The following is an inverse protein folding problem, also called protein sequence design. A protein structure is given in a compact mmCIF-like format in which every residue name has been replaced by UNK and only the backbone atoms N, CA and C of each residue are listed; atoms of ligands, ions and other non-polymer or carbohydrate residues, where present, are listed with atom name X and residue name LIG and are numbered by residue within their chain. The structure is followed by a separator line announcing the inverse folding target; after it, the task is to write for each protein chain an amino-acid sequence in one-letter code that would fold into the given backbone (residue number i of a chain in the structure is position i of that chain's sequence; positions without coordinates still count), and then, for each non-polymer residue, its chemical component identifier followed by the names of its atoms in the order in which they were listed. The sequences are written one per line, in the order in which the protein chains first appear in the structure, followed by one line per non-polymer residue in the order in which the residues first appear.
data_IF_336163765325
#
_entry.id   IF_336163765325
#
_cell.length_a   1.000
_cell.length_b   1.000
_cell.length_c   1.000
_cell.angle_alpha   90.00
_cell.angle_beta   90.00
_cell.angle_gamma   90.00
#
_symmetry.space_group_name_H-M   'P 1'
#
loop_
_entity.id
_entity.type
_entity.pdbx_description
1 polymer ?
#
# COMPACT_ATOMS: atom_id res chain seq x y z
N UNK A 1 -3.24 -9.69 12.69
CA UNK A 1 -2.06 -9.19 13.59
C UNK A 1 -1.12 -10.55 14.48
N UNK A 2 -1.67 -11.23 15.36
CA UNK A 2 -1.34 -12.24 16.18
C UNK A 2 -0.61 -13.27 15.12
N UNK A 3 -0.85 -13.78 14.01
CA UNK A 3 0.04 -14.32 13.11
C UNK A 3 0.90 -14.01 12.46
N UNK A 4 0.89 -13.02 12.24
CA UNK A 4 2.41 -11.78 11.32
C UNK A 4 3.17 -11.71 13.06
N UNK A 5 2.88 -11.55 14.15
CA UNK A 5 3.72 -11.19 15.31
C UNK A 5 4.34 -12.76 15.81
N UNK A 6 3.76 -13.81 15.19
CA UNK A 6 4.52 -14.97 15.26
C UNK A 6 4.72 -15.97 14.41
N UNK A 7 4.70 -15.12 13.29
CA UNK A 7 5.29 -15.86 12.26
C UNK A 7 4.73 -17.48 11.60
N UNK A 8 3.34 -17.46 12.42
CA UNK A 8 2.69 -18.66 12.35
C UNK A 8 1.35 -18.58 12.16
N UNK A 9 0.08 -19.52 12.04
CA UNK A 9 -1.11 -19.25 11.95
C UNK A 9 -1.52 -19.51 13.22
N UNK A 10 -2.82 -19.04 13.81
CA UNK A 10 -3.34 -19.56 14.79
C UNK A 10 -4.09 -20.85 14.85
N UNK A 11 -3.56 -21.66 16.08
CA UNK A 11 -4.31 -23.21 15.78
C UNK A 11 -5.69 -23.27 15.77
N UNK A 12 -6.14 -24.32 15.87
CA UNK A 12 -7.81 -24.14 15.33
C UNK A 12 -8.66 -23.67 16.75
N UNK A 13 -8.49 -24.49 18.10
CA UNK A 13 -8.59 -24.05 18.83
C UNK A 13 -8.44 -22.37 19.46
N UNK A 14 -7.35 -22.09 19.08
CA UNK A 14 -7.04 -20.50 19.37
C UNK A 14 -7.73 -19.43 18.73
N UNK A 15 -8.27 -19.63 17.39
CA UNK A 15 -9.10 -19.27 16.30
C UNK A 15 -10.65 -19.30 17.13
N UNK A 16 -11.28 -20.46 17.44
CA UNK A 16 -12.17 -20.40 18.52
C UNK A 16 -12.57 -20.07 19.58
N UNK A 17 -11.30 -20.01 20.51
CA UNK A 17 -11.66 -19.45 21.43
C UNK A 17 -11.38 -17.86 20.90
N UNK A 18 -10.72 -17.23 20.40
CA UNK A 18 -10.88 -15.95 19.58
C UNK A 18 -11.89 -15.22 19.38
N UNK A 19 -12.03 -15.94 18.63
CA UNK A 19 -13.75 -15.97 18.09
C UNK A 19 -14.91 -15.22 18.95
N UNK A 20 -14.98 -16.37 20.40
CA UNK A 20 -15.70 -16.24 21.53
C UNK A 20 -15.43 -15.25 22.19
N UNK A 21 -14.24 -15.05 22.26
CA UNK A 21 -13.88 -13.67 22.78
C UNK A 21 -14.28 -12.22 22.30
N UNK A 22 -14.30 -12.30 20.88
CA UNK A 22 -14.78 -11.00 19.97
C UNK A 22 -16.06 -10.94 20.24
N UNK A 23 -16.75 -11.88 20.54
CA UNK A 23 -17.96 -12.16 20.36
C UNK A 23 -18.77 -11.73 21.76
N UNK A 24 -18.00 -11.79 22.83
CA UNK A 24 -18.01 -11.31 23.96
C UNK A 24 -17.92 -9.95 24.11
N UNK A 25 -16.63 -9.67 23.66
CA UNK A 25 -15.83 -7.96 23.63
C UNK A 25 -17.32 -7.56 22.79
N UNK A 26 -17.82 -7.42 21.79
CA UNK A 26 -18.60 -7.04 20.87
C UNK A 26 -20.05 -6.71 22.30
N UNK A 27 -20.74 -7.91 22.73
CA UNK A 27 -21.64 -8.10 23.27
C UNK A 27 -21.64 -6.69 24.72
N UNK A 28 -20.43 -7.13 25.77
CA UNK A 28 -20.50 -5.78 26.35
C UNK A 28 -20.07 -4.64 26.01
N UNK A 29 -19.31 -4.25 24.78
CA UNK A 29 -19.12 -2.72 24.08
C UNK A 29 -20.42 -2.21 23.69
N UNK A 30 -21.70 -2.79 23.06
CA UNK A 30 -23.02 -2.64 22.26
C UNK A 30 -23.33 -1.82 23.28
N UNK A 31 -23.33 -2.67 24.47
CA UNK A 31 -24.26 -1.82 25.70
C UNK A 31 -24.15 -0.44 25.95
N UNK A 32 -22.48 -0.47 26.05
CA UNK A 32 -21.61 0.61 26.46
C UNK A 32 -21.72 1.66 25.39
N UNK A 33 -21.51 1.80 24.41
CA UNK A 33 -21.35 2.11 23.41
C UNK A 33 -20.07 2.58 23.06
N UNK A 34 -18.66 2.26 24.17
CA UNK A 34 -17.48 2.70 23.86
C UNK A 34 -16.90 1.49 22.86
N UNK A 35 -16.28 2.08 21.84
CA UNK A 35 -15.16 1.41 21.09
C UNK A 35 -13.90 0.24 21.68
N UNK A 36 -14.20 -0.83 21.44
CA UNK A 36 -12.85 -1.71 22.13
C UNK A 36 -11.58 -1.09 21.36
N UNK A 37 -10.54 -1.62 22.74
CA UNK A 37 -8.87 -2.10 22.05
C UNK A 37 -8.77 -3.43 22.68
N UNK A 38 -7.52 -3.91 22.69
CA UNK A 38 -6.53 -4.81 22.68
C UNK A 38 -6.79 -5.31 24.40
N UNK A 39 -6.66 -4.34 24.76
CA UNK A 39 -6.98 -4.37 26.63
C UNK A 39 -7.74 -5.30 26.62
N UNK A 40 -8.68 -4.83 26.48
CA UNK A 40 -10.12 -5.12 26.80
C UNK A 40 -10.79 -6.41 26.13
N UNK A 41 -10.51 -7.15 24.95
CA UNK A 41 -9.98 -8.27 24.17
C UNK A 41 -9.39 -9.53 25.48
N UNK A 42 -8.11 -8.73 25.96
CA UNK A 42 -7.23 -9.21 26.53
C UNK A 42 -8.14 -9.54 28.02
N UNK A 43 -8.79 -8.69 28.83
CA UNK A 43 -9.65 -8.80 29.73
C UNK A 43 -10.82 -9.75 29.94
N UNK A 44 -11.21 -9.50 28.60
CA UNK A 44 -12.20 -11.18 28.06
C UNK A 44 -11.56 -12.35 28.38
N UNK A 45 -10.32 -12.55 27.80
CA UNK A 45 -9.86 -13.92 27.82
C UNK A 45 -9.25 -14.35 29.22
N UNK A 46 -9.02 -13.07 30.27
CA UNK A 46 -8.99 -13.18 31.84
C UNK A 46 -9.94 -13.24 32.86
N UNK A 47 -11.10 -12.76 32.38
CA UNK A 47 -12.37 -13.01 33.27
C UNK A 47 -13.24 -14.40 32.77
N UNK A 48 -12.38 -14.88 31.66
CA UNK A 48 -12.93 -16.56 31.46
C UNK A 48 -14.25 -16.32 31.16
N UNK A 49 -15.15 -15.70 31.11
CA UNK A 49 -16.44 -16.39 30.66
C UNK A 49 -16.83 -17.82 29.94
N UNK A 50 -18.03 -17.93 30.75
CA UNK A 50 -18.66 -19.16 30.59
C UNK A 50 -18.60 -19.60 29.12
N UNK A 51 -18.83 -19.05 27.87
CA UNK A 51 -18.94 -18.84 26.60
C UNK A 51 -17.34 -19.50 26.10
N UNK A 52 -16.40 -18.43 26.35
CA UNK A 52 -15.11 -18.81 26.14
C UNK A 52 -14.58 -19.97 26.78
N UNK A 53 -14.65 -20.45 27.99
CA UNK A 53 -14.66 -21.74 28.40
C UNK A 53 -15.09 -22.94 27.85
N UNK A 54 -16.56 -22.91 27.25
CA UNK A 54 -16.91 -23.80 26.88
C UNK A 54 -16.21 -24.01 25.46
N UNK A 55 -15.89 -23.22 24.92
CA UNK A 55 -14.43 -23.70 23.36
C UNK A 55 -13.08 -24.04 24.05
N UNK A 56 -13.03 -23.35 24.89
CA UNK A 56 -11.17 -23.79 25.54
C UNK A 56 -11.51 -25.62 25.93
N UNK A 57 -12.22 -26.36 26.15
CA UNK A 57 -12.79 -27.17 26.50
C UNK A 57 -11.75 -27.62 27.66
N UNK A 58 -11.49 -26.66 29.24
CA UNK A 58 -11.10 -26.57 30.04
C UNK A 58 -11.62 -27.67 31.27
N UNK A 59 -12.74 -28.39 30.78
CA UNK A 59 -13.44 -29.36 31.68
C UNK A 59 -13.74 -28.62 33.05
N UNK A 60 -14.22 -27.15 33.24
CA UNK A 60 -13.73 -26.63 34.96
C UNK A 60 -12.65 -26.79 35.60
N UNK A 61 -11.93 -27.00 34.73
CA UNK A 61 -10.42 -26.76 35.65
C UNK A 61 -9.44 -25.82 35.26
N UNK A 62 -9.66 -24.59 35.98
CA UNK A 62 -8.87 -23.01 35.87
C UNK A 62 -7.18 -23.45 35.30
N UNK A 63 -6.80 -23.75 36.22
CA UNK A 63 -4.98 -24.48 35.91
C UNK A 63 -4.99 -24.70 34.27
N UNK A 64 -6.26 -26.15 33.96
CA UNK A 64 -6.35 -26.17 32.58
C UNK A 64 -6.75 -25.38 31.75
N UNK A 65 -7.27 -24.19 31.56
CA UNK A 65 -7.71 -23.02 31.09
C UNK A 65 -6.24 -22.41 30.82
N UNK A 66 -5.93 -21.77 32.14
CA UNK A 66 -4.62 -21.07 32.40
C UNK A 66 -3.52 -21.75 30.95
N UNK A 67 -3.27 -22.52 30.83
CA UNK A 67 -2.23 -23.93 30.31
C UNK A 67 -2.97 -23.45 28.19
N UNK A 68 -4.08 -23.78 28.32
CA UNK A 68 -4.42 -23.50 27.08
C UNK A 68 -4.49 -22.11 26.23
N UNK A 69 -4.69 -21.03 27.12
CA UNK A 69 -4.85 -19.65 26.90
C UNK A 69 -3.35 -19.26 26.92
N UNK A 70 -2.28 -19.24 27.95
CA UNK A 70 -1.50 -18.71 27.57
C UNK A 70 -0.64 -18.43 26.85
N UNK A 71 -0.39 -19.33 25.73
CA UNK A 71 0.12 -18.80 24.54
C UNK A 71 -0.43 -17.41 23.62
N UNK A 72 -1.92 -17.82 23.58
CA UNK A 72 -2.33 -16.25 22.84
C UNK A 72 -2.53 -14.77 23.99
N UNK A 73 -2.47 -15.48 25.36
CA UNK A 73 -2.59 -14.25 25.98
C UNK A 73 -1.02 -13.87 26.40
N UNK A 74 -0.19 -14.46 25.96
CA UNK A 74 1.55 -13.89 26.00
C UNK A 74 1.24 -12.90 24.35
N UNK A 75 0.05 -13.67 23.54
CA UNK A 75 0.57 -12.57 22.29
C UNK A 75 -0.51 -11.11 22.71
N UNK A 76 -1.26 -11.70 23.12
CA UNK A 76 -2.24 -10.14 23.76
C UNK A 76 -1.60 -9.40 24.57
N UNK A 77 -0.88 -9.83 25.25
CA UNK A 77 0.72 -8.61 25.97
C UNK A 77 1.23 -8.01 25.26
N UNK A 78 1.93 -8.68 24.13
CA UNK A 78 2.78 -7.92 23.48
C UNK A 78 2.24 -7.30 22.39
N UNK A 79 0.80 -7.46 22.04
CA UNK A 79 0.01 -6.24 21.31
C UNK A 79 -0.88 -5.13 22.03
N UNK A 80 -0.47 -5.17 22.91
CA UNK A 80 -1.29 -4.14 24.64
C UNK A 80 -0.16 -3.31 24.49
N UNK A 81 1.03 -3.01 24.19
CA UNK A 81 1.81 -1.81 24.16
C UNK A 81 3.59 -2.66 24.73
N UNK A 82 3.52 -3.81 25.03
CA UNK A 82 5.30 -4.03 25.62
C UNK A 82 5.71 -5.03 24.53
N UNK A 83 5.20 -5.37 23.44
CA UNK A 83 5.61 -5.72 22.17
C UNK A 83 6.64 -5.08 20.77
N UNK A 84 6.98 -5.75 19.79
CA UNK A 84 7.30 -5.89 18.83
C UNK A 84 6.14 -4.43 17.91
N UNK A 85 4.82 -4.36 18.17
CA UNK A 85 4.19 -3.37 17.82
C UNK A 85 3.88 -2.05 18.36
N UNK A 86 4.75 -2.06 19.71
CA UNK A 86 4.61 -0.98 20.78
C UNK A 86 3.35 -0.54 21.21
N UNK A 87 2.98 0.91 21.10
CA UNK A 87 1.44 1.41 21.35
C UNK A 87 0.31 1.55 20.48
N UNK A 88 0.96 1.17 19.22
CA UNK A 88 0.20 1.60 17.70
C UNK A 88 -1.26 1.19 18.03
N UNK A 89 -1.69 -0.15 18.12
CA UNK A 89 -3.00 -1.35 18.23
C UNK A 89 -3.45 -0.69 19.79
N UNK A 90 -2.35 -0.34 20.99
CA UNK A 90 -2.90 -0.76 22.30
C UNK A 90 -4.07 0.61 22.66
N UNK A 91 -4.31 1.86 21.72
CA UNK A 91 -5.09 2.59 22.61
C UNK A 91 -6.25 2.71 21.31
N UNK A 92 -7.19 3.57 21.53
CA UNK A 92 -8.34 4.47 20.99
C UNK A 92 -7.82 4.79 19.80
N UNK A 93 -8.40 4.90 18.74
CA UNK A 93 -7.82 5.96 17.46
C UNK A 93 -8.08 7.16 17.57
N UNK A 94 -7.33 7.94 17.83
CA UNK A 94 -7.39 9.53 17.72
C UNK A 94 -8.05 10.36 16.53
N UNK A 95 -7.79 9.46 15.80
CA UNK A 95 -8.47 10.10 14.39
C UNK A 95 -9.79 9.45 14.05
N UNK A 96 -11.06 9.84 13.29
CA UNK A 96 -12.04 9.22 12.73
C UNK A 96 -11.98 8.99 11.32
N UNK A 97 -12.25 7.91 10.82
CA UNK A 97 -12.54 8.30 9.11
C UNK A 97 -13.98 9.27 8.89
N UNK A 98 -13.94 10.01 8.12
CA UNK A 98 -14.41 10.65 7.05
C UNK A 98 -14.57 10.38 5.98
N UNK A 99 -15.70 9.51 5.48
CA UNK A 99 -15.92 9.27 3.95
C UNK A 99 -16.77 9.74 2.98
N UNK A 100 -16.82 10.85 3.30
CA UNK A 100 -17.55 12.29 2.58
C UNK A 100 -16.25 12.86 2.36
N UNK A 101 -14.98 12.54 2.44
CA UNK A 101 -13.83 13.52 1.63
C UNK A 101 -12.71 12.65 1.49
N UNK A 102 -11.19 12.45 0.55
CA UNK A 102 -11.07 11.85 0.44
C UNK A 102 -9.91 11.68 1.24
N UNK A 103 -9.16 10.81 1.87
CA UNK A 103 -8.61 10.41 2.94
C UNK A 103 -7.13 9.63 2.67
N UNK A 104 -6.06 9.96 3.38
CA UNK A 104 -4.88 9.06 3.35
C UNK A 104 -4.29 8.07 4.43
N UNK A 105 -4.11 7.32 4.56
CA UNK A 105 -3.53 6.49 6.14
C UNK A 105 -1.82 7.09 5.46
N UNK A 106 -1.45 7.57 6.43
CA UNK A 106 0.44 8.04 6.08
C UNK A 106 1.21 7.08 7.02
N UNK A 107 2.46 6.29 6.54
CA UNK A 107 2.51 5.54 6.87
C UNK A 107 4.65 5.88 6.98
N UNK A 108 4.75 6.86 6.38
CA UNK A 108 5.90 7.31 6.60
C UNK A 108 7.14 7.05 7.65
N UNK A 109 6.43 7.43 9.07
CA UNK A 109 6.70 7.41 9.91
C UNK A 109 7.22 6.09 10.79
N UNK A 110 6.86 5.17 9.99
CA UNK A 110 7.34 3.65 10.28
C UNK A 110 8.22 3.14 9.53
N UNK A 111 9.52 3.12 10.18
CA UNK A 111 10.65 2.13 9.11
C UNK A 111 10.32 1.41 8.78
N UNK A 112 11.05 1.68 7.59
CA UNK A 112 11.33 -0.01 6.22
C UNK A 112 11.60 -0.96 6.87
N UNK A 113 12.40 -0.81 7.51
CA UNK A 113 12.81 -2.23 8.35
C UNK A 113 12.07 -3.05 9.85
N UNK A 114 10.85 -2.38 9.67
CA UNK A 114 9.78 -2.70 10.59
C UNK A 114 8.38 -3.14 9.57
N UNK A 115 8.78 -4.76 9.20
CA UNK A 115 7.55 -4.52 7.67
C UNK A 115 6.96 -5.27 8.66
N UNK A 116 6.94 -6.03 9.46
CA UNK A 116 5.83 -6.26 10.68
C UNK A 116 4.34 -5.17 10.87
N UNK A 117 5.41 -4.31 11.93
CA UNK A 117 4.35 -3.14 11.98
C UNK A 117 3.88 -2.91 10.93
N UNK A 118 4.34 -2.67 9.78
CA UNK A 118 4.21 -1.59 8.67
C UNK A 118 3.11 -2.58 7.74
N UNK A 119 3.45 -3.66 7.93
CA UNK A 119 2.23 -4.80 7.17
C UNK A 119 0.98 -4.94 8.26
N UNK A 120 0.67 -5.14 9.46
CA UNK A 120 0.01 -5.06 10.13
C UNK A 120 -0.62 -3.84 10.33
N UNK A 121 0.12 -2.82 10.18
CA UNK A 121 -1.02 -1.06 10.29
C UNK A 121 -1.24 -1.32 8.85
N UNK A 122 -0.57 -1.92 7.17
CA UNK A 122 -1.63 -1.72 6.21
C UNK A 122 -3.12 -2.37 6.15
N UNK A 123 -2.74 -3.82 6.57
CA UNK A 123 -4.03 -4.16 7.05
C UNK A 123 -5.15 -4.08 7.89
N UNK A 124 -4.52 -3.20 8.82
CA UNK A 124 -5.86 -2.67 10.18
C UNK A 124 -6.30 -1.53 8.70
N UNK A 125 -5.75 -0.78 8.06
CA UNK A 125 -5.90 0.48 7.61
C UNK A 125 -7.12 0.10 6.37
N UNK A 126 -6.75 -0.88 5.68
CA UNK A 126 -7.39 -1.48 4.57
C UNK A 126 -8.96 -2.02 5.14
N UNK A 127 -8.58 -3.11 6.44
CA UNK A 127 -9.78 -3.16 7.02
C UNK A 127 -10.92 -2.26 7.02
N UNK A 128 -10.51 -1.60 7.96
CA UNK A 128 -11.15 -0.15 8.64
C UNK A 128 -11.52 0.79 7.03
N UNK A 129 -10.81 1.13 6.75
CA UNK A 129 -11.20 2.01 5.07
C UNK A 129 -12.61 0.58 4.24
N UNK A 130 -12.52 -0.35 4.22
CA UNK A 130 -12.94 -1.28 3.67
C UNK A 130 -14.55 -1.35 4.95
N UNK A 131 -14.89 -1.61 6.05
CA UNK A 131 -15.79 -1.29 6.93
C UNK A 131 -16.04 0.12 6.72
N UNK A 132 -15.47 1.18 6.24
CA UNK A 132 -16.05 2.39 6.70
C UNK A 132 -16.94 3.12 4.64
N UNK A 133 -16.61 2.03 4.17
CA UNK A 133 -17.21 1.93 3.01
C UNK A 133 -18.62 1.50 2.44
N UNK A 134 -18.31 -0.29 3.17
CA UNK A 134 -19.42 -1.02 3.64
C UNK A 134 -20.56 -0.43 4.54
N UNK A 135 -20.27 0.39 5.60
CA UNK A 135 -21.03 1.17 6.54
C UNK A 135 -22.06 2.37 5.62
N UNK A 136 -20.90 3.15 4.75
CA UNK A 136 -21.69 3.97 4.11
C UNK A 136 -22.32 3.06 3.07
N UNK A 137 -22.59 2.38 2.67
CA UNK A 137 -23.34 1.95 1.55
C UNK A 137 -24.50 1.32 2.36
N UNK A 138 -24.58 0.74 3.49
CA UNK A 138 -25.77 -0.03 4.17
C UNK A 138 -26.12 1.83 4.99
N UNK A 139 -25.53 2.46 4.93
CA UNK A 139 -26.45 3.45 5.50
C UNK A 139 -27.19 4.11 4.19
N UNK A 140 -26.73 4.23 3.20
CA UNK A 140 -27.12 4.91 1.95
C UNK A 140 -28.20 4.00 1.12
N UNK A 141 -28.75 2.82 1.24
CA UNK A 141 -29.24 1.52 1.01
C UNK A 141 -30.24 1.75 2.11
N UNK A 142 -30.25 2.37 3.22
CA UNK A 142 -31.40 2.59 4.03
C UNK A 142 -31.95 4.20 3.79
N UNK A 143 -31.12 4.68 2.62
CA UNK A 143 -32.06 6.56 2.79
C UNK A 143 -31.26 7.28 3.63
N UNK A 144 -30.52 6.91 4.81
CA UNK A 144 -30.19 7.63 5.30
C UNK A 144 -28.78 9.21 5.50
N UNK A 145 -27.83 8.24 4.22
CA UNK A 145 -27.52 8.92 3.57
C UNK A 145 -27.06 8.79 2.00
N UNK A 146 -26.90 10.00 0.64
CA UNK A 146 -26.92 9.88 -0.41
C UNK A 146 -25.77 8.34 -1.14
N UNK A 147 -26.01 7.61 -1.52
CA UNK A 147 -25.14 6.96 -2.56
C UNK A 147 -23.93 7.55 -2.73
N UNK A 148 -22.48 6.72 -2.05
CA UNK A 148 -21.03 7.64 -2.48
C UNK A 148 -20.72 6.84 -3.13
N UNK A 149 -19.65 7.13 -4.40
CA UNK A 149 -18.43 6.05 -5.01
C UNK A 149 -17.45 6.19 -4.65
N UNK A 150 -16.75 4.97 -3.74
CA UNK A 150 -15.38 4.81 -3.17
C UNK A 150 -14.38 4.90 -4.13
N UNK A 151 -13.57 4.67 -4.32
CA UNK A 151 -11.78 4.16 -5.00
C UNK A 151 -11.28 4.37 -4.07
N UNK A 152 -10.79 2.64 -3.94
CA UNK A 152 -9.78 2.72 -2.43
C UNK A 152 -8.55 2.50 -3.25
N UNK A 153 -7.24 2.75 -3.13
CA UNK A 153 -5.94 2.77 -3.45
C UNK A 153 -5.01 2.00 -2.01
N UNK A 154 -4.72 0.76 -2.75
CA UNK A 154 -4.23 -0.14 -1.94
C UNK A 154 -2.32 0.03 -2.59
N UNK A 155 -2.02 0.64 -1.42
CA UNK A 155 -0.63 0.79 -1.57
C UNK A 155 0.65 -0.25 -1.05
N UNK A 156 1.62 -0.69 -1.60
CA UNK A 156 2.95 -1.13 -0.53
C UNK A 156 1.75 -3.05 -0.69
N UNK A 157 1.37 -3.25 -1.35
CA UNK A 157 0.76 -4.57 -1.25
C UNK A 157 2.07 -5.62 -0.77
N UNK A 158 2.84 -6.08 -1.65
CA UNK A 158 3.95 -6.65 -1.69
C UNK A 158 4.40 -6.91 -0.05
N UNK A 159 4.93 -5.97 0.35
CA UNK A 159 5.51 -6.01 1.78
C UNK A 159 3.76 -6.99 2.73
N UNK A 160 3.24 -6.55 2.56
CA UNK A 160 1.96 -6.85 3.31
C UNK A 160 2.02 -8.13 2.79
N UNK A 161 1.51 -8.76 1.65
CA UNK A 161 1.77 -10.21 1.18
C UNK A 161 2.84 -10.94 1.82
N UNK A 162 4.20 -10.92 2.09
CA UNK A 162 5.21 -11.49 2.61
C UNK A 162 5.38 -11.96 4.57
N UNK A 163 4.10 -10.84 5.32
CA UNK A 163 4.48 -10.54 6.39
C UNK A 163 4.29 -11.55 7.16
N UNK A 164 3.25 -12.67 6.43
CA UNK A 164 2.92 -13.88 7.71
C UNK A 164 2.16 -14.45 6.89
N UNK A 165 1.78 -16.08 6.96
CA UNK A 165 0.66 -16.97 6.61
C UNK A 165 -0.78 -16.58 6.97
N UNK A 166 -1.69 -17.05 5.80
CA UNK A 166 -2.78 -15.88 5.28
C UNK A 166 -3.15 -14.94 5.22
N UNK A 167 -2.03 -13.77 4.93
CA UNK A 167 -2.36 -12.60 4.76
C UNK A 167 -2.69 -12.55 3.32
N UNK A 168 -2.30 -13.60 2.18
CA UNK A 168 -2.72 -13.10 1.00
C UNK A 168 -4.37 -13.63 0.71
N UNK A 169 -4.81 -14.57 1.99
CA UNK A 169 -6.47 -14.74 1.96
C UNK A 169 -7.29 -13.82 2.36
N UNK A 170 -6.80 -12.98 3.73
CA UNK A 170 -7.35 -11.89 4.20
C UNK A 170 -7.41 -10.67 3.18
N UNK A 171 -6.43 -10.48 2.29
CA UNK A 171 -6.15 -8.92 1.17
C UNK A 171 -7.18 -9.97 0.04
N UNK A 172 -7.20 -11.31 -0.13
CA UNK A 172 -7.94 -11.46 -1.24
C UNK A 172 -9.71 -11.54 -0.76
N UNK A 173 -9.71 -11.96 0.11
CA UNK A 173 -11.22 -11.57 0.83
C UNK A 173 -11.46 -10.09 0.89
N UNK A 174 -10.86 -9.43 1.40
CA UNK A 174 -10.62 -7.93 1.04
C UNK A 174 -11.04 -7.05 -0.36
N UNK A 175 -10.41 -7.33 -0.90
CA UNK A 175 -10.47 -7.59 -2.57
C UNK A 175 -11.81 -7.53 -3.76
N UNK A 176 -12.26 -8.90 -2.90
CA UNK A 176 -13.40 -9.85 -3.55
C UNK A 176 -14.61 -8.36 -3.03
N UNK A 177 -15.07 -8.76 -1.56
CA UNK A 177 -16.10 -7.55 -1.37
C UNK A 177 -16.26 -6.54 -2.13
N UNK A 178 -14.90 -5.57 -2.24
CA UNK A 178 -15.10 -4.28 -2.84
C UNK A 178 -15.44 -4.54 -4.34
N UNK A 179 -15.45 -5.62 -5.06
CA UNK A 179 -16.24 -5.78 -6.52
C UNK A 179 -17.75 -5.81 -6.26
N UNK A 180 -18.07 -6.47 -5.00
CA UNK A 180 -19.66 -6.91 -4.82
C UNK A 180 -20.17 -5.28 -4.44
N UNK A 181 -19.56 -4.63 -3.44
CA UNK A 181 -19.70 -3.60 -3.17
C UNK A 181 -19.94 -1.72 -4.28
N UNK A 182 -19.51 -2.37 -5.75
CA UNK A 182 -19.52 -1.35 -6.62
C UNK A 182 -18.27 -0.58 -6.53
N UNK A 183 -17.13 -0.96 -5.38
CA UNK A 183 -16.02 0.28 -5.34
C UNK A 183 -14.96 -0.20 -6.20
N UNK A 184 -14.88 0.67 -6.66
CA UNK A 184 -13.29 1.36 -7.65
C UNK A 184 -11.91 0.97 -7.25
N UNK A 185 -11.27 -0.40 -7.25
CA UNK A 185 -9.78 -0.49 -6.19
C UNK A 185 -8.97 0.08 -7.13
N UNK A 186 -7.57 0.06 -7.18
CA UNK A 186 -6.25 0.29 -7.33
C UNK A 186 -5.45 -0.17 -6.30
N UNK A 187 -4.45 -1.01 -7.25
CA UNK A 187 -3.55 -2.03 -6.20
C UNK A 187 -1.83 -1.75 -6.95
N UNK A 188 -1.52 -1.02 -6.12
CA UNK A 188 0.37 -0.30 -6.17
C UNK A 188 1.48 -1.60 -5.79
N UNK A 189 2.15 -1.51 -6.80
CA UNK A 189 3.89 -2.88 -6.45
C UNK A 189 4.68 -2.69 -7.12
N UNK A 190 5.59 -2.43 -6.94
CA UNK A 190 7.14 -2.18 -7.16
C UNK A 190 7.13 -2.81 -8.54
N UNK A 191 7.31 -4.44 -8.20
CA UNK A 191 7.28 -5.30 -9.12
C UNK A 191 6.17 -6.76 -9.13
N UNK A 192 6.16 -7.26 -10.19
CA UNK A 192 5.36 -8.43 -10.13
C UNK A 192 6.26 -9.44 -9.34
N UNK A 193 7.40 -9.75 -9.43
CA UNK A 193 8.36 -10.86 -8.66
C UNK A 193 7.99 -10.70 -6.92
N UNK A 194 7.87 -9.10 -6.40
CA UNK A 194 7.59 -8.68 -5.64
C UNK A 194 6.36 -9.71 -4.63
N UNK A 195 4.99 -9.76 -5.51
CA UNK A 195 4.01 -10.58 -5.49
C UNK A 195 4.61 -12.24 -5.01
N UNK A 196 5.47 -12.31 -5.89
CA UNK A 196 5.41 -14.18 -5.87
C UNK A 196 6.35 -14.17 -4.43
N UNK A 197 6.83 -13.11 -3.65
CA UNK A 197 8.12 -13.32 -2.85
C UNK A 197 7.43 -14.03 -1.78
N UNK A 198 6.26 -14.77 -1.56
CA UNK A 198 5.31 -15.13 -0.62
C UNK A 198 6.07 -16.82 -0.24
N UNK A 199 6.39 -16.77 0.78
CA UNK A 199 6.79 -18.31 1.37
C UNK A 199 5.99 -19.52 0.78
N UNK A 200 4.95 -19.75 0.45
CA UNK A 200 3.85 -20.85 0.38
C UNK A 200 3.50 -21.03 -0.85
N UNK A 201 3.74 -21.65 -1.54
CA UNK A 201 2.95 -22.18 -3.10
C UNK A 201 1.88 -21.90 -3.19
N UNK A 202 0.90 -22.10 -2.44
CA UNK A 202 -0.53 -22.48 -2.23
C UNK A 202 -0.75 -20.39 -1.60
N UNK A 203 -0.05 -19.98 -1.50
CA UNK A 203 -0.21 -18.55 -1.14
C UNK A 203 0.41 -17.32 -2.33
N UNK A 204 1.37 -17.85 -3.29
CA UNK A 204 1.75 -17.68 -4.03
C UNK A 204 0.88 -17.44 -5.67
N UNK A 205 0.17 -18.48 -5.46
CA UNK A 205 -1.00 -18.68 -6.66
C UNK A 205 -1.85 -18.17 -6.58
N UNK A 206 -2.29 -17.86 -4.93
CA UNK A 206 -3.78 -17.03 -4.38
C UNK A 206 -3.18 -15.22 -5.02
N UNK A 207 -1.74 -15.05 -4.45
CA UNK A 207 -1.03 -13.70 -4.94
C UNK A 207 -1.09 -13.25 -6.23
N UNK A 208 -0.82 -14.37 -7.09
CA UNK A 208 -0.80 -14.36 -8.53
C UNK A 208 -2.47 -14.37 -8.99
N UNK A 209 -3.29 -14.94 -8.87
CA UNK A 209 -4.77 -14.58 -8.83
C UNK A 209 -5.15 -13.56 -8.76
N UNK A 210 -4.49 -12.75 -7.48
CA UNK A 210 -5.05 -11.33 -7.56
C UNK A 210 -4.72 -10.51 -8.29
N UNK A 211 -3.08 -10.22 -9.34
CA UNK A 211 -2.72 -9.79 -10.01
C UNK A 211 -3.42 -10.49 -11.22
N UNK A 212 -3.87 -11.65 -11.85
CA UNK A 212 -4.47 -11.84 -12.65
C UNK A 212 -6.23 -11.50 -13.08
N UNK A 213 -6.69 -11.22 -11.54
CA UNK A 213 -8.23 -10.18 -11.91
C UNK A 213 -8.10 -8.72 -12.10
N UNK A 214 -6.74 -8.20 -11.86
CA UNK A 214 -6.88 -6.70 -12.32
C UNK A 214 -7.16 -6.69 -14.09
N UNK A 215 -8.62 -6.44 -14.34
CA UNK A 215 -9.06 -6.39 -15.47
C UNK A 215 -8.18 -4.82 -16.50
N UNK A 216 -7.68 -3.82 -15.30
CA UNK A 216 -6.30 -2.88 -16.35
C UNK A 216 -5.14 -3.17 -14.96
N UNK A 217 -4.17 -3.42 -16.13
CA UNK A 217 -2.71 -3.02 -14.90
C UNK A 217 -1.98 -2.04 -15.85
N UNK A 218 -1.84 -1.06 -15.00
CA UNK A 218 -0.80 0.56 -15.16
C UNK A 218 1.18 0.19 -14.95
N UNK A 219 1.10 0.53 -15.99
CA UNK A 219 2.39 -0.37 -15.91
C UNK A 219 3.63 0.45 -16.33
N UNK A 220 4.85 0.71 -15.23
CA UNK A 220 6.26 1.78 -15.67
C UNK A 220 7.05 1.13 -15.96
N UNK A 221 7.93 1.46 -16.26
CA UNK A 221 9.05 0.85 -16.86
C UNK A 221 9.58 -0.39 -15.80
N UNK A 222 9.85 -1.72 -16.16
CA UNK A 222 9.95 -2.83 -15.64
C UNK A 222 10.88 -3.68 -16.37
N UNK A 223 12.16 -4.39 -15.40
CA UNK A 223 13.15 -5.09 -16.11
C UNK A 223 12.28 -5.97 -17.17
N UNK A 224 13.44 -6.71 -18.09
CA UNK A 224 13.09 -7.85 -18.69
C UNK A 224 12.90 -8.75 -18.13
N UNK A 225 13.76 -9.21 -17.17
CA UNK A 225 13.32 -10.46 -16.03
C UNK A 225 11.40 -10.35 -15.42
N UNK A 226 10.89 -9.48 -15.65
CA UNK A 226 9.71 -9.00 -15.12
C UNK A 226 8.85 -9.84 -16.10
N UNK A 227 8.84 -9.92 -17.23
CA UNK A 227 7.95 -10.07 -18.42
C UNK A 227 7.62 -11.26 -18.68
N UNK A 228 8.07 -12.39 -18.59
CA UNK A 228 7.81 -13.62 -18.12
C UNK A 228 6.53 -13.90 -17.23
N UNK A 229 6.53 -13.14 -16.24
CA UNK A 229 5.65 -13.50 -15.28
C UNK A 229 3.99 -12.49 -15.71
N UNK A 230 4.76 -11.12 -15.76
CA UNK A 230 3.44 -9.90 -16.38
C UNK A 230 2.97 -10.64 -17.96
N UNK A 231 3.16 -11.46 -18.66
CA UNK A 231 2.74 -12.21 -20.17
C UNK A 231 1.62 -13.38 -19.99
N UNK A 232 2.40 -13.81 -18.97
CA UNK A 232 1.43 -14.95 -18.08
C UNK A 232 -0.02 -14.48 -17.65
N UNK A 233 0.05 -13.47 -17.36
CA UNK A 233 -1.30 -12.10 -16.64
C UNK A 233 -1.91 -11.97 -17.54
N UNK A 234 -1.51 -11.03 -18.18
CA UNK A 234 -1.57 -10.45 -19.34
C UNK A 234 -0.90 -10.49 -20.92
N UNK A 235 -1.35 -10.70 -21.93
CA UNK A 235 -0.68 -10.83 -22.95
C UNK A 235 0.42 -9.83 -23.85
N UNK A 236 1.37 -9.81 -23.57
CA UNK A 236 2.03 -8.26 -24.08
C UNK A 236 3.07 -8.93 -25.41
N UNK A 237 2.85 -8.30 -26.28
CA UNK A 237 3.69 -8.10 -27.61
C UNK A 237 5.16 -8.29 -27.67
N UNK A 238 5.99 -8.68 -28.33
CA UNK A 238 7.53 -8.56 -27.77
C UNK A 238 8.26 -7.10 -27.92
N UNK A 239 7.17 -5.97 -28.68
CA UNK A 239 6.98 -4.68 -28.59
C UNK A 239 6.93 -3.58 -27.27
N UNK A 240 5.93 -4.56 -26.69
CA UNK A 240 5.25 -3.84 -25.43
C UNK A 240 6.45 -3.95 -24.71
N UNK A 241 6.93 -5.23 -24.37
CA UNK A 241 7.91 -5.72 -23.72
C UNK A 241 9.39 -5.05 -23.36
N UNK A 242 9.48 -4.99 -24.83
CA UNK A 242 10.83 -4.07 -25.25
C UNK A 242 10.85 -2.52 -24.48
N UNK A 243 9.88 -2.27 -24.89
CA UNK A 243 9.12 -0.80 -24.26
C UNK A 243 9.25 -0.41 -22.96
N UNK A 244 8.83 -1.22 -22.09
CA UNK A 244 8.61 -1.45 -20.76
C UNK A 244 10.05 -1.69 -20.24
N UNK A 245 10.99 -2.42 -20.51
CA UNK A 245 12.50 -2.42 -20.91
C UNK A 245 13.34 -1.12 -20.61
N UNK A 246 13.09 -1.04 -21.65
CA UNK A 246 13.87 0.78 -22.23
C UNK A 246 13.64 1.89 -21.21
N UNK A 247 12.51 1.96 -20.00
CA UNK A 247 12.08 2.65 -19.42
C UNK A 247 13.09 2.53 -18.39
N UNK A 248 13.29 1.22 -17.73
CA UNK A 248 14.39 1.05 -16.72
C UNK A 248 15.57 1.55 -16.71
N UNK A 249 15.96 1.16 -17.72
CA UNK A 249 17.55 1.43 -18.15
C UNK A 249 17.63 2.82 -18.95
N UNK A 250 18.91 3.33 -17.63
CA UNK A 250 19.58 4.97 -18.05
C UNK A 250 20.34 4.92 -19.29
N UNK A 251 20.28 5.92 -19.81
CA UNK A 251 21.24 5.51 -20.96
C UNK A 251 22.69 5.25 -21.00
N UNK A 252 23.72 4.36 -21.33
CA UNK A 252 24.53 4.37 -21.28
C UNK A 252 25.92 5.19 -21.36
N UNK A 253 26.34 5.28 -20.35
CA UNK A 253 27.61 6.27 -19.89
C UNK A 253 28.28 6.97 -21.19
N UNK A 254 28.24 7.99 -21.83
CA UNK A 254 29.54 8.74 -22.88
C UNK A 254 30.62 8.80 -22.67
N UNK A 255 31.29 7.70 -22.88
CA UNK A 255 33.05 8.40 -22.60
C UNK A 255 33.68 9.37 -22.86
N UNK A 256 32.83 10.56 -23.78
CA UNK A 256 33.39 11.68 -24.32
C UNK A 256 32.59 12.89 -23.37
N UNK A 257 33.65 13.16 -22.00
CA UNK A 257 32.88 13.73 -21.21
C UNK A 257 32.78 15.74 -21.61
N UNK A 258 32.47 16.19 -22.50
CA UNK A 258 32.12 17.49 -23.17
C UNK A 258 30.57 17.24 -23.85
N UNK A 259 30.10 16.55 -23.79
CA UNK A 259 28.18 17.38 -24.01
C UNK A 259 27.61 16.36 -22.69
N UNK A 260 26.96 17.42 -22.39
CA UNK A 260 25.61 17.82 -21.55
C UNK A 260 24.94 16.84 -21.40
N UNK A 261 24.75 15.80 -20.54
CA UNK A 261 23.78 14.99 -20.54
C UNK A 261 22.54 14.82 -20.39
N UNK A 262 21.75 15.23 -21.67
CA UNK A 262 20.70 15.25 -22.09
C UNK A 262 19.91 14.77 -22.11
N UNK A 263 19.17 14.58 -20.47
CA UNK A 263 18.02 13.55 -20.65
C UNK A 263 16.79 13.63 -21.52
N UNK A 264 17.25 13.83 -22.93
CA UNK A 264 15.61 13.80 -23.64
C UNK A 264 14.94 13.05 -24.05
N UNK A 265 13.71 13.55 -23.19
CA UNK A 265 12.35 12.57 -23.12
C UNK A 265 11.57 12.52 -24.63
N UNK A 266 12.59 12.94 -25.74
CA UNK A 266 12.68 13.11 -27.12
C UNK A 266 11.90 12.27 -27.78
N UNK A 267 12.46 10.69 -27.83
CA UNK A 267 12.14 9.41 -28.23
C UNK A 267 10.39 9.18 -28.56
N UNK A 268 9.47 9.79 -27.42
CA UNK A 268 8.51 9.65 -27.41
C UNK A 268 7.07 11.09 -27.57
N UNK A 269 7.35 11.38 -28.42
CA UNK A 269 6.92 13.05 -28.79
C UNK A 269 7.07 14.53 -27.87
N UNK A 270 6.88 15.60 -28.75
CA UNK A 270 7.58 16.67 -28.77
C UNK A 270 7.75 17.70 -27.55
N UNK A 271 9.04 18.50 -27.14
CA UNK A 271 8.69 19.77 -26.88
C UNK A 271 7.75 20.33 -25.84
N UNK A 272 7.30 20.12 -24.70
CA UNK A 272 6.02 20.92 -24.11
C UNK A 272 6.34 22.54 -24.94
N UNK A 273 6.18 22.70 -25.79
CA UNK A 273 5.80 24.11 -26.07
C UNK A 273 5.17 25.22 -25.34
N UNK A 274 6.03 26.41 -25.17
CA UNK A 274 5.32 27.86 -24.18
C UNK A 274 3.73 27.58 -24.38
N UNK A 275 3.05 27.19 -25.89
CA UNK A 275 2.16 27.63 -26.22
C UNK A 275 0.98 26.33 -25.93
N UNK A 276 1.49 25.14 -25.13
CA UNK A 276 0.72 24.46 -25.01
C UNK A 276 -0.12 24.16 -22.98
N UNK A 277 0.42 25.27 -22.67
CA UNK A 277 -0.09 25.26 -21.13
C UNK A 277 -1.35 26.32 -21.03
N UNK A 278 -2.91 25.53 -21.32
CA UNK A 278 -3.99 25.56 -21.02
C UNK A 278 -4.38 26.09 -19.48
N UNK A 279 -4.03 26.23 -18.63
CA UNK A 279 -3.71 26.76 -16.92
C UNK A 279 -3.63 28.54 -17.18
N UNK A 280 -4.59 29.11 -16.69
CA UNK A 280 -4.85 30.23 -16.47
C UNK A 280 -4.23 30.60 -14.94
N UNK A 281 -3.75 29.56 -13.94
CA UNK A 281 -3.13 29.86 -12.87
C UNK A 281 -1.79 29.72 -13.08
N UNK A 282 -1.24 28.36 -13.48
CA UNK A 282 0.29 28.21 -14.37
C UNK A 282 0.79 29.81 -14.96
N UNK A 283 -0.01 30.47 -15.76
CA UNK A 283 0.39 31.13 -16.70
C UNK A 283 0.52 32.51 -15.89
N UNK A 284 -0.41 32.97 -14.75
CA UNK A 284 0.26 33.68 -13.93
C UNK A 284 1.05 33.83 -13.01
N UNK A 285 1.51 32.05 -12.24
CA UNK A 285 2.47 32.15 -11.56
C UNK A 285 4.10 32.05 -12.00
N UNK A 286 3.90 31.75 -13.82
CA UNK A 286 5.16 31.65 -14.43
C UNK A 286 5.44 33.10 -15.06
N UNK A 287 4.80 34.28 -14.89
CA UNK A 287 4.96 36.20 -15.24
C UNK A 287 5.95 36.45 -14.07
N UNK A 288 6.51 35.52 -12.93
CA UNK A 288 7.61 35.98 -12.27
C UNK A 288 8.82 34.94 -12.55
N UNK A 289 9.78 35.87 -12.82
CA UNK A 289 10.93 35.74 -13.35
C UNK A 289 11.65 34.58 -12.77
N UNK A 290 11.93 34.55 -11.28
CA UNK A 290 12.40 33.24 -10.34
C UNK A 290 11.57 32.22 -10.27
N UNK A 291 10.22 32.23 -10.77
CA UNK A 291 9.72 30.67 -10.92
C UNK A 291 9.81 30.08 -12.31
N UNK A 292 9.65 31.30 -13.35
CA UNK A 292 9.91 30.93 -14.38
C UNK A 292 11.57 30.15 -14.79
N UNK A 293 12.23 30.43 -13.91
CA UNK A 293 13.62 30.39 -13.95
C UNK A 293 13.60 28.89 -13.39
N UNK A 294 13.17 29.06 -12.28
CA UNK A 294 13.02 27.67 -11.55
C UNK A 294 12.02 26.48 -12.34
N UNK A 295 11.03 26.80 -12.54
CA UNK A 295 10.00 25.95 -13.67
C UNK A 295 10.93 25.41 -14.82
N UNK A 296 11.68 26.19 -15.45
CA UNK A 296 12.82 25.92 -16.74
C UNK A 296 14.40 25.08 -15.99
N UNK A 297 14.63 25.02 -15.14
CA UNK A 297 16.17 25.18 -14.59
C UNK A 297 16.34 23.49 -14.86
N UNK A 298 17.30 23.89 -15.90
CA UNK A 298 17.18 22.66 -16.26
C UNK A 298 18.88 21.90 -15.44
N UNK A 299 18.85 22.78 -14.60
CA UNK A 299 20.35 22.62 -13.59
C UNK A 299 20.17 21.19 -12.39
N UNK A 300 19.11 20.59 -12.33
CA UNK A 300 18.60 19.19 -11.70
C UNK A 300 17.46 18.49 -12.22
N UNK A 301 17.51 18.66 -13.95
CA UNK A 301 16.39 17.85 -14.52
C UNK A 301 16.65 17.16 -15.56
N UNK A 302 17.28 15.81 -14.69
CA UNK A 302 17.64 14.51 -15.42
C UNK A 302 16.37 13.78 -15.16
N UNK A 303 15.25 13.42 -15.11
CA UNK A 303 14.30 12.81 -14.78
C UNK A 303 14.79 11.27 -14.77
N UNK A 304 14.88 10.57 -13.59
CA UNK A 304 15.17 8.82 -13.56
C UNK A 304 14.51 8.44 -14.41
N UNK A 305 15.47 7.60 -15.22
CA UNK A 305 15.02 6.66 -16.22
C UNK A 305 13.44 5.98 -16.30
N UNK A 306 12.52 6.45 -16.99
CA UNK A 306 10.80 6.03 -17.15
C UNK A 306 10.26 6.34 -16.09
N UNK A 307 10.71 8.15 -15.36
CA UNK A 307 9.73 8.97 -14.33
C UNK A 307 8.52 9.24 -15.07
N UNK A 308 7.54 9.28 -15.05
CA UNK A 308 5.90 9.62 -15.52
C UNK A 308 6.07 8.89 -17.02
N UNK A 309 6.51 7.99 -17.26
CA UNK A 309 6.61 7.00 -18.33
C UNK A 309 5.23 5.71 -18.11
N UNK A 310 4.15 5.55 -18.61
CA UNK A 310 3.40 4.58 -18.42
C UNK A 310 2.82 4.46 -19.05
N UNK A 311 2.29 2.29 -19.32
CA UNK A 311 1.35 1.88 -20.28
C UNK A 311 0.05 1.22 -19.66
N UNK A 312 -0.80 1.24 -19.98
CA UNK A 312 -1.70 0.79 -19.80
C UNK A 312 -2.01 -0.23 -20.40
N UNK A 313 -2.55 -1.37 -20.06
CA UNK A 313 -3.00 -2.77 -20.52
C UNK A 313 -4.35 -3.12 -20.11
N UNK A 314 -5.40 -2.93 -21.06
CA UNK A 314 -7.00 -3.67 -20.82
C UNK A 314 -7.16 -5.25 -21.59
N UNK A 315 -6.85 -5.99 -20.89
CA UNK A 315 -7.08 -7.57 -21.72
C UNK A 315 -5.67 -7.56 -22.43
N UNK A 316 -6.96 -8.39 -23.84
CA UNK A 316 -5.63 -8.88 -24.93
C UNK A 316 -5.24 -7.63 -25.71
N UNK A 317 -5.92 -6.60 -25.53
CA UNK A 317 -6.38 -5.23 -26.55
C UNK A 317 -4.09 -4.59 -26.57
N UNK A 318 -3.96 -3.87 -27.61
CA UNK A 318 -2.61 -3.55 -27.76
C UNK A 318 -2.87 -2.24 -26.61
N UNK A 319 -1.71 -2.25 -25.83
CA UNK A 319 -1.72 -1.13 -24.79
C UNK A 319 -1.30 -0.15 -25.28
N UNK A 320 -1.24 1.22 -24.54
CA UNK A 320 -1.82 2.98 -24.15
C UNK A 320 -0.24 3.14 -23.47
N UNK A 321 0.51 3.41 -24.15
CA UNK A 321 1.80 4.48 -23.43
C UNK A 321 1.39 5.97 -23.88
N UNK A 322 1.81 6.10 -22.30
CA UNK A 322 1.18 7.66 -22.08
C UNK A 322 2.41 8.41 -20.95
N UNK A 323 2.46 9.43 -20.85
CA UNK A 323 3.28 10.03 -20.20
C UNK A 323 2.24 10.92 -19.14
N UNK A 324 3.26 11.13 -18.40
CA UNK A 324 2.82 12.26 -16.99
C UNK A 324 3.26 13.28 -17.01
N UNK A 325 2.10 14.43 -17.41
CA UNK A 325 2.53 15.87 -17.16
C UNK A 325 2.40 16.08 -15.40
N UNK A 326 3.36 16.43 -14.90
CA UNK A 326 3.63 16.97 -13.15
C UNK A 326 2.91 18.83 -13.16
N UNK A 327 1.97 18.61 -12.55
CA UNK A 327 1.60 20.21 -12.10
C UNK A 327 2.43 21.11 -11.76
N UNK A 328 2.30 22.06 -11.47
CA UNK A 328 3.10 23.26 -10.98
C UNK A 328 3.30 22.97 -9.38
N UNK A 329 2.43 22.90 -8.68
CA UNK A 329 2.15 21.97 -7.10
C UNK A 329 2.58 20.72 -7.29
N UNK A 330 2.90 19.60 -8.05
CA UNK A 330 3.55 18.98 -7.60
C UNK A 330 4.98 18.26 -7.90
N UNK A 331 5.53 19.23 -8.94
CA UNK A 331 7.07 20.25 -9.77
C UNK A 331 7.48 20.56 -8.43
N UNK A 332 6.89 21.80 -7.86
CA UNK A 332 7.40 22.30 -6.17
C UNK A 332 7.26 21.74 -5.20
N UNK A 333 6.31 20.84 -4.79
CA UNK A 333 6.29 20.16 -3.70
C UNK A 333 7.45 18.59 -3.55
N UNK A 334 7.59 18.36 -4.64
CA UNK A 334 8.73 17.12 -5.22
C UNK A 334 7.98 15.89 -4.62
N UNK A 335 6.68 16.02 -4.61
CA UNK A 335 6.33 15.13 -3.76
C UNK A 335 6.21 13.54 -4.96
N UNK A 336 7.18 13.47 -6.04
CA UNK A 336 7.31 12.78 -7.11
C UNK A 336 8.62 12.14 -6.95
N UNK A 337 9.81 12.64 -6.02
CA UNK A 337 11.06 12.71 -6.03
C UNK A 337 11.37 11.90 -4.65
N UNK A 338 11.71 10.34 -5.31
CA UNK A 338 12.02 9.44 -3.85
C UNK A 338 13.44 9.67 -3.57
N UNK A 339 14.08 10.38 -4.50
CA UNK A 339 15.59 10.01 -4.18
C UNK A 339 16.27 11.73 -3.76
N UNK A 340 15.54 12.49 -3.02
CA UNK A 340 16.35 13.42 -2.57
C UNK A 340 17.85 13.34 -1.57
N UNK A 341 17.55 11.97 -1.25
CA UNK A 341 18.87 12.16 -0.16
C UNK A 341 20.08 12.06 -0.91
N UNK A 342 20.36 10.93 -2.54
CA UNK A 342 20.88 10.87 -3.38
C UNK A 342 21.26 12.72 -4.08
N UNK A 343 20.20 13.12 -3.96
CA UNK A 343 20.28 14.91 -4.79
C UNK A 343 21.41 15.52 -4.04
N UNK A 344 20.91 15.29 -1.71
CA UNK A 344 21.73 16.07 -1.14
C UNK A 344 23.19 15.76 -1.10
N UNK A 345 23.43 14.04 -1.66
CA UNK A 345 24.69 13.75 -1.67
C UNK A 345 26.08 13.93 -2.73
N UNK A 346 24.67 14.37 -4.48
CA UNK A 346 25.53 14.68 -5.11
C UNK A 346 25.79 16.25 -4.97
N UNK A 347 24.69 17.48 -4.33
CA UNK A 347 25.09 18.16 -3.76
C UNK A 347 26.29 18.83 -2.84
N UNK A 348 25.96 18.05 -1.73
CA UNK A 348 27.64 18.06 -1.08
C UNK A 348 28.83 17.49 -2.09
N UNK A 349 28.64 16.60 -2.75
CA UNK A 349 30.57 15.97 -3.70
C UNK A 349 30.52 17.12 -4.56
N UNK A 350 29.46 17.42 -5.20
CA UNK A 350 29.41 19.05 -6.27
C UNK A 350 30.39 20.27 -5.22
N UNK A 351 29.92 20.30 -4.24
CA UNK A 351 30.84 21.54 -3.32
C UNK A 351 31.90 21.17 -2.97
N UNK A 352 32.52 19.78 -2.75
CA UNK A 352 34.15 19.63 -2.48
C UNK A 352 34.65 19.59 -3.54
N UNK A 353 34.15 19.44 -4.98
CA UNK A 353 34.98 19.72 -6.17
C UNK A 353 35.26 21.05 -6.11
N UNK A 354 34.25 21.74 -5.85
CA UNK A 354 33.92 23.06 -6.37
C UNK A 354 35.43 24.05 -5.74
N UNK A 355 35.73 23.61 -4.20
CA UNK A 355 36.80 24.14 -3.21
C UNK A 355 38.13 23.65 -3.63
N UNK A 356 38.50 23.01 -4.95
CA UNK A 356 39.91 22.64 -4.97
C UNK A 356 40.62 22.63 -6.36
#
# INVERSE_FOLDING_TARGET
MIAILRKKPLDEREDQILDRCLTVLEARHAESGTVPVMADLRQVLKDRPQEVREVALDRGNDARYDEITEPLESSLNSLCGSGAFGQMFARPSTNKIDASRPMVFDLSRISQSESDLRAATLLACWSIGTGTVRTSNMLADDGVIARQRFLLILDELWNTLAAGPGIVDQVNALTRLNREMGVGQIMASHTPSDLMAVRGEEDRAKAKGIMDRCGIKILGGLAKSEMPLLTESVPLSMREQEQLAAWQDPPAWNRRGDEAMEYTNDDVFASTDELTVNDVELRAWLEDPENREWYFDDRTTSPPPGQGKFFIKVGARAGIPFSMEFTPTERRSQVHDTEKKWHEAKFRAAQERGER
#
